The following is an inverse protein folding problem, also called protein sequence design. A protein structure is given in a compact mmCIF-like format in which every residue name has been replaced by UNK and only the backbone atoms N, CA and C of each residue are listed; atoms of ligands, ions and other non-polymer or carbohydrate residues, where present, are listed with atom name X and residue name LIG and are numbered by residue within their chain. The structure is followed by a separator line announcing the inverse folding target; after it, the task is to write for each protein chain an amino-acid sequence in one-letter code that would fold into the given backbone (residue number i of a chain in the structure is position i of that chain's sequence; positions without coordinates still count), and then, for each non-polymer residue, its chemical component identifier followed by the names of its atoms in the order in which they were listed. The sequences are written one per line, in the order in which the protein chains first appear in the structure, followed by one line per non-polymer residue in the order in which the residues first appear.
data_IF_801638170989
#
_entry.id   IF_801638170989
#
_cell.length_a   1.000
_cell.length_b   1.000
_cell.length_c   1.000
_cell.angle_alpha   90.00
_cell.angle_beta   90.00
_cell.angle_gamma   90.00
#
_symmetry.space_group_name_H-M   'P 1'
#
loop_
_entity.id
_entity.type
_entity.pdbx_description
1 polymer ?
#
# COMPACT_ATOMS: atom_id res chain seq x y z
N UNK A 1 -19.44 6.90 21.05
CA UNK A 1 -18.32 6.53 20.90
C UNK A 1 -16.64 6.59 21.78
N UNK A 2 -16.66 7.71 22.35
CA UNK A 2 -15.35 7.31 23.28
C UNK A 2 -15.38 6.43 24.97
N UNK A 3 -16.00 6.17 25.04
CA UNK A 3 -16.28 5.79 26.45
C UNK A 3 -15.48 3.93 26.32
N UNK A 4 -16.52 3.20 25.66
CA UNK A 4 -16.08 1.82 25.11
C UNK A 4 -14.58 1.63 24.57
N UNK A 5 -14.04 2.86 23.51
CA UNK A 5 -13.19 2.19 23.35
C UNK A 5 -11.59 2.74 23.91
N UNK A 6 -12.05 3.66 25.23
CA UNK A 6 -10.72 4.36 26.11
C UNK A 6 -11.04 2.76 26.96
N UNK A 7 -12.23 2.16 27.17
CA UNK A 7 -11.61 0.91 28.35
C UNK A 7 -11.31 0.20 27.21
N UNK A 8 -11.42 -0.50 26.20
CA UNK A 8 -10.77 -1.69 25.53
C UNK A 8 -9.34 -1.19 25.09
N UNK A 9 -9.21 -0.04 24.94
CA UNK A 9 -7.52 0.53 24.64
C UNK A 9 -7.15 0.65 26.07
N UNK A 10 -7.66 0.59 27.04
CA UNK A 10 -7.15 0.55 28.17
C UNK A 10 -6.64 -1.10 28.60
N UNK A 11 -7.69 -1.60 28.44
CA UNK A 11 -7.76 -2.84 29.21
C UNK A 11 -6.51 -3.42 27.96
N UNK A 12 -6.41 -3.33 26.81
CA UNK A 12 -5.16 -4.12 25.96
C UNK A 12 -3.92 -3.52 26.56
N UNK A 13 -3.70 -2.12 26.69
CA UNK A 13 -2.87 -1.39 27.52
C UNK A 13 -2.09 -2.24 28.40
N UNK A 14 -3.02 -2.43 29.82
CA UNK A 14 -2.63 -3.73 30.62
C UNK A 14 -2.44 -4.75 30.52
N UNK A 15 -2.68 -5.39 29.38
CA UNK A 15 -2.67 -6.76 28.86
C UNK A 15 -1.32 -7.10 28.31
N UNK A 16 -0.92 -5.95 27.55
CA UNK A 16 0.49 -5.74 26.92
C UNK A 16 1.65 -5.66 28.09
N UNK A 17 1.47 -4.33 28.50
CA UNK A 17 2.33 -4.67 30.17
C UNK A 17 2.51 -5.89 30.98
N UNK A 18 1.85 -6.45 31.01
CA UNK A 18 1.53 -7.62 31.94
C UNK A 18 2.27 -8.84 31.05
N UNK A 19 1.96 -8.95 29.75
CA UNK A 19 2.51 -9.83 29.02
C UNK A 19 4.71 -8.98 28.89
N UNK A 20 5.11 -8.00 28.68
CA UNK A 20 6.22 -7.94 28.64
C UNK A 20 7.03 -7.47 30.18
N UNK A 21 6.59 -7.89 30.95
CA UNK A 21 6.74 -8.29 32.37
C UNK A 21 7.04 -9.67 32.39
N UNK A 22 6.05 -10.36 31.95
CA UNK A 22 6.40 -11.57 32.42
C UNK A 22 7.44 -11.99 31.19
N UNK A 23 7.77 -11.37 29.87
CA UNK A 23 8.83 -11.78 29.24
C UNK A 23 9.98 -11.74 29.70
N UNK A 24 9.75 -10.06 30.34
CA UNK A 24 11.54 -9.81 31.04
C UNK A 24 11.91 -10.68 32.27
N UNK A 25 10.97 -11.27 32.87
CA UNK A 25 11.13 -11.79 34.05
C UNK A 25 11.50 -12.99 33.68
N UNK A 26 11.30 -13.76 32.76
CA UNK A 26 11.66 -14.89 32.17
C UNK A 26 13.40 -15.00 32.02
N UNK A 27 13.68 -13.53 31.23
CA UNK A 27 14.89 -13.79 30.75
C UNK A 27 15.46 -14.27 29.43
N UNK A 28 16.41 -13.48 28.94
CA UNK A 28 16.73 -13.68 27.44
C UNK A 28 17.41 -15.54 27.16
N UNK A 29 18.09 -15.78 28.17
CA UNK A 29 18.78 -17.08 27.94
C UNK A 29 17.67 -18.26 28.15
N UNK A 30 16.84 -18.19 28.41
CA UNK A 30 15.80 -19.10 28.99
C UNK A 30 14.02 -19.03 27.61
N UNK A 31 14.70 -18.02 26.71
CA UNK A 31 13.62 -17.48 25.48
C UNK A 31 14.45 -17.87 24.60
N UNK A 32 15.75 -17.86 24.48
CA UNK A 32 16.43 -18.17 23.59
C UNK A 32 16.38 -19.68 23.37
N UNK A 33 16.93 -20.38 24.65
CA UNK A 33 17.08 -22.49 24.63
C UNK A 33 15.72 -22.80 24.40
N UNK A 34 14.60 -21.95 23.78
CA UNK A 34 13.25 -22.93 23.91
C UNK A 34 12.82 -22.78 25.29
N UNK A 35 13.22 -23.22 25.98
CA UNK A 35 12.21 -23.62 27.57
C UNK A 35 10.99 -22.84 28.28
N UNK A 36 11.06 -21.66 27.50
CA UNK A 36 9.83 -20.84 27.72
C UNK A 36 9.71 -19.73 26.33
N UNK A 37 9.66 -20.51 25.19
CA UNK A 37 9.68 -19.86 24.39
C UNK A 37 7.47 -19.32 24.17
N UNK A 38 7.16 -20.29 24.46
CA UNK A 38 5.39 -20.00 24.69
C UNK A 38 5.08 -18.79 25.12
N UNK A 39 5.89 -18.25 26.08
CA UNK A 39 5.60 -16.86 27.14
C UNK A 39 5.64 -15.67 25.53
N UNK A 40 6.50 -16.09 25.11
CA UNK A 40 5.99 -14.55 23.37
C UNK A 40 5.51 -14.71 23.04
N UNK A 41 4.43 -15.20 22.46
CA UNK A 41 3.37 -16.11 21.93
C UNK A 41 1.99 -15.39 22.12
N UNK A 42 1.71 -14.81 23.39
CA UNK A 42 0.46 -14.19 23.77
C UNK A 42 0.53 -12.97 23.82
N UNK A 43 1.94 -12.39 23.59
CA UNK A 43 2.31 -10.83 23.49
C UNK A 43 2.46 -10.67 21.61
N UNK A 44 2.68 -11.64 20.91
CA UNK A 44 2.07 -11.68 19.47
C UNK A 44 1.14 -11.94 19.53
N UNK A 45 -0.17 -12.37 19.46
CA UNK A 45 -1.43 -12.03 19.75
C UNK A 45 -2.14 -10.95 19.67
N UNK A 46 -1.47 -10.70 20.78
CA UNK A 46 -2.39 -9.13 21.23
C UNK A 46 -1.49 -8.55 20.23
N UNK A 47 -0.63 -7.85 19.74
CA UNK A 47 0.11 -6.95 18.80
C UNK A 47 -0.69 -7.28 17.42
N UNK A 48 -0.70 -8.75 16.99
CA UNK A 48 -1.75 -8.88 15.52
C UNK A 48 -2.81 -8.38 15.80
N UNK A 49 -3.78 -8.66 16.77
CA UNK A 49 -5.04 -7.65 17.63
C UNK A 49 -5.16 -6.79 17.35
N UNK A 50 -4.13 -6.07 17.93
CA UNK A 50 -4.23 -4.46 17.32
C UNK A 50 -4.08 -3.96 16.43
N UNK A 51 -3.20 -4.72 15.44
CA UNK A 51 -2.81 -4.34 14.01
C UNK A 51 -3.86 -4.61 13.05
N UNK A 52 -4.95 -5.82 13.47
CA UNK A 52 -5.97 -6.24 12.79
C UNK A 52 -7.04 -5.14 13.28
N UNK A 53 -7.28 -4.68 14.18
CA UNK A 53 -8.38 -3.32 14.96
C UNK A 53 -7.94 -1.72 13.75
N UNK A 54 -6.96 -1.75 14.21
CA UNK A 54 -5.97 -0.53 13.30
C UNK A 54 -6.37 -0.76 11.60
N UNK A 55 -6.33 -2.16 11.03
CA UNK A 55 -6.02 -1.83 9.63
C UNK A 55 -7.80 -1.62 9.65
N UNK A 56 -8.48 -2.40 10.29
CA UNK A 56 -10.48 -2.29 10.17
C UNK A 56 -10.71 -1.38 10.28
N UNK A 57 -10.20 -0.40 11.54
CA UNK A 57 -10.29 1.31 12.02
C UNK A 57 -10.43 1.92 10.87
N UNK A 58 -9.30 1.52 9.74
CA UNK A 58 -8.86 2.26 8.90
C UNK A 58 -9.40 2.47 7.58
N UNK A 59 -9.88 0.64 7.40
CA UNK A 59 -10.32 0.55 6.12
C UNK A 59 -11.96 0.94 6.20
N UNK A 60 -12.64 1.09 7.29
CA UNK A 60 -14.02 1.69 8.05
C UNK A 60 -13.74 3.17 7.61
N UNK A 61 -12.86 3.60 7.95
CA UNK A 61 -12.87 5.16 8.27
C UNK A 61 -12.69 5.60 6.63
N UNK A 62 -12.08 4.54 5.68
CA UNK A 62 -11.49 4.93 4.12
C UNK A 62 -13.00 5.01 3.45
N UNK A 63 -13.43 4.18 3.61
CA UNK A 63 -15.11 4.14 2.96
C UNK A 63 -16.25 4.64 3.43
N UNK A 64 -16.39 5.29 4.63
CA UNK A 64 -17.27 5.75 5.38
C UNK A 64 -16.93 7.46 5.07
N UNK A 65 -16.14 7.48 4.91
CA UNK A 65 -15.17 9.16 4.90
C UNK A 65 -15.56 9.14 3.48
N UNK A 66 -15.18 8.52 2.57
CA UNK A 66 -15.69 8.83 0.97
C UNK A 66 -17.07 8.75 0.95
N UNK A 67 -18.06 7.70 1.02
CA UNK A 67 -19.25 7.67 1.21
C UNK A 67 -20.13 8.61 1.37
N UNK A 68 -20.12 9.24 2.91
CA UNK A 68 -20.34 10.08 3.23
C UNK A 68 -20.17 11.92 2.47
N UNK A 69 -18.97 11.94 2.43
CA UNK A 69 -18.61 12.85 1.57
C UNK A 69 -18.99 13.33 0.05
N UNK A 70 -19.95 13.13 -1.00
CA UNK A 70 -20.26 13.31 -2.18
C UNK A 70 -19.23 14.21 -2.83
N UNK A 71 -18.63 15.01 -2.51
CA UNK A 71 -17.34 15.66 -3.13
C UNK A 71 -16.17 15.24 -3.18
N UNK A 72 -16.02 14.68 -1.42
CA UNK A 72 -14.68 14.14 -2.00
C UNK A 72 -14.56 12.66 -2.82
N UNK A 73 -15.85 12.08 -2.74
CA UNK A 73 -16.16 10.69 -3.81
C UNK A 73 -15.57 11.28 -4.95
N UNK A 74 -16.32 12.57 -5.47
CA UNK A 74 -16.22 12.85 -6.75
C UNK A 74 -14.88 13.12 -6.83
N UNK A 75 -14.23 13.62 -6.31
CA UNK A 75 -12.61 13.98 -6.63
C UNK A 75 -12.23 12.87 -6.81
N UNK A 76 -11.60 11.96 -5.86
CA UNK A 76 -11.06 10.32 -5.44
C UNK A 76 -11.63 9.98 -7.06
N UNK A 77 -12.91 9.77 -7.64
CA UNK A 77 -13.06 8.68 -8.34
C UNK A 77 -12.53 9.32 -9.52
N UNK A 78 -12.75 10.54 -10.05
CA UNK A 78 -12.27 11.29 -11.23
C UNK A 78 -10.79 10.72 -11.12
N UNK A 79 -9.97 10.90 -10.21
CA UNK A 79 -8.36 10.75 -9.63
C UNK A 79 -8.18 9.31 -9.87
N UNK A 80 -8.90 8.38 -9.62
CA UNK A 80 -8.76 6.35 -9.76
C UNK A 80 -9.16 6.32 -10.87
N UNK A 81 -10.20 6.81 -11.65
CA UNK A 81 -10.70 6.67 -13.05
C UNK A 81 -9.56 7.18 -13.85
N UNK A 82 -9.33 8.68 -13.96
CA UNK A 82 -8.27 9.02 -14.49
C UNK A 82 -6.87 8.21 -14.77
N UNK A 83 -6.21 7.95 -13.13
CA UNK A 83 -5.51 6.74 -13.49
C UNK A 83 -5.97 5.51 -13.98
N UNK A 84 -6.81 4.93 -13.77
CA UNK A 84 -6.87 3.56 -14.54
C UNK A 84 -7.25 3.78 -15.88
N UNK A 85 -7.75 5.25 -16.21
CA UNK A 85 -7.89 5.32 -17.63
C UNK A 85 -6.27 5.18 -18.60
N UNK A 86 -5.10 6.12 -17.86
CA UNK A 86 -3.65 6.03 -18.46
C UNK A 86 -3.14 4.46 -18.34
N UNK A 87 -4.01 3.34 -17.56
CA UNK A 87 -2.96 2.09 -17.31
C UNK A 87 -3.89 1.45 -18.79
N UNK A 88 -5.24 1.59 -18.93
CA UNK A 88 -5.95 1.27 -19.76
C UNK A 88 -5.98 1.22 -21.11
N UNK A 89 -4.87 2.93 -20.92
CA UNK A 89 -4.80 2.73 -22.39
C UNK A 89 -3.14 2.52 -22.84
N UNK A 90 -2.44 2.48 -21.84
CA UNK A 90 -1.02 2.06 -22.06
C UNK A 90 -1.21 0.60 -22.29
N UNK A 91 -1.85 -0.05 -21.98
CA UNK A 91 -1.69 -1.47 -22.01
C UNK A 91 -2.49 -2.16 -23.01
N UNK A 92 -3.85 -1.72 -23.42
CA UNK A 92 -4.40 -2.00 -24.05
C UNK A 92 -4.27 -1.51 -25.67
N UNK A 93 -3.94 -0.54 -25.89
CA UNK A 93 -3.91 0.74 -27.12
C UNK A 93 -2.30 0.41 -28.01
N UNK A 94 -1.21 1.35 -26.44
CA UNK A 94 -0.10 1.44 -26.66
C UNK A 94 0.85 0.54 -26.86
N UNK A 95 0.98 -0.78 -25.93
CA UNK A 95 1.96 -1.70 -25.43
C UNK A 95 1.60 -2.61 -26.60
N UNK A 96 3.09 -3.17 -27.29
CA UNK A 96 3.18 -4.47 -27.80
C UNK A 96 4.06 -5.46 -27.04
N UNK A 97 3.35 -6.81 -27.11
CA UNK A 97 4.30 -7.92 -26.92
C UNK A 97 5.36 -8.18 -27.26
N UNK A 98 5.41 -7.87 -28.59
CA UNK A 98 7.00 -8.01 -29.81
C UNK A 98 7.01 -7.01 -30.70
N UNK A 99 8.02 -6.25 -29.31
CA UNK A 99 8.67 -5.08 -30.19
C UNK A 99 9.66 -5.83 -30.79
N UNK A 100 10.32 -5.02 -31.52
CA UNK A 100 12.25 -5.22 -32.21
C UNK A 100 12.86 -6.08 -31.18
N UNK A 101 13.18 -5.52 -29.66
CA UNK A 101 13.73 -5.96 -28.96
C UNK A 101 13.52 -7.26 -28.73
N UNK A 102 12.44 -8.10 -28.46
CA UNK A 102 11.38 -8.90 -28.06
C UNK A 102 12.13 -10.20 -29.03
N UNK A 103 11.67 -9.15 -30.39
CA UNK A 103 11.98 -10.22 -31.25
C UNK A 103 13.22 -10.49 -31.55
N UNK A 104 14.12 -9.62 -31.33
CA UNK A 104 15.58 -9.76 -31.03
C UNK A 104 16.08 -11.02 -29.84
N UNK A 105 15.18 -11.40 -29.16
CA UNK A 105 15.80 -12.24 -27.60
C UNK A 105 16.09 -11.68 -26.58
N UNK A 106 16.39 -10.02 -27.11
CA UNK A 106 16.78 -9.28 -25.68
C UNK A 106 16.13 -8.91 -24.25
N UNK A 107 14.55 -9.90 -24.57
CA UNK A 107 14.06 -9.95 -23.31
C UNK A 107 14.11 -10.90 -22.25
N UNK A 108 14.47 -10.82 -21.55
CA UNK A 108 14.66 -12.24 -20.08
C UNK A 108 13.88 -11.87 -18.83
N UNK A 109 13.43 -13.12 -18.48
CA UNK A 109 12.45 -13.07 -17.15
C UNK A 109 13.86 -13.98 -16.28
N UNK A 110 15.31 -13.82 -15.77
CA UNK A 110 16.10 -14.58 -15.37
C UNK A 110 16.73 -14.96 -16.43
N UNK A 111 16.89 -16.39 -16.74
CA UNK A 111 17.67 -17.14 -17.22
C UNK A 111 16.69 -17.66 -18.74
N UNK A 112 15.73 -17.27 -18.40
CA UNK A 112 14.76 -17.65 -19.50
C UNK A 112 14.30 -16.46 -20.34
N UNK A 113 13.91 -16.56 -21.57
CA UNK A 113 13.28 -15.71 -22.58
C UNK A 113 11.52 -15.66 -21.86
N UNK A 114 11.84 -14.34 -21.87
CA UNK A 114 10.41 -13.21 -22.11
C UNK A 114 9.17 -13.63 -22.53
N UNK A 115 7.78 -13.89 -22.07
CA UNK A 115 7.24 -14.34 -22.95
C UNK A 115 6.35 -13.08 -23.46
N UNK A 116 5.61 -12.71 -24.40
CA UNK A 116 4.69 -11.81 -25.00
C UNK A 116 3.48 -11.33 -24.70
N UNK A 117 3.43 -12.23 -23.48
CA UNK A 117 2.43 -11.52 -22.61
C UNK A 117 2.94 -10.61 -20.98
N UNK A 118 4.51 -11.44 -20.76
CA UNK A 118 5.24 -10.15 -19.83
C UNK A 118 5.59 -9.40 -20.52
N UNK A 119 6.40 -9.33 -21.47
CA UNK A 119 6.53 -8.19 -22.30
C UNK A 119 6.07 -7.29 -22.06
N UNK A 120 4.35 -7.42 -22.34
CA UNK A 120 3.23 -6.37 -22.79
C UNK A 120 3.07 -5.73 -21.76
N UNK A 121 3.14 -6.67 -20.47
CA UNK A 121 2.88 -6.31 -18.82
C UNK A 121 3.88 -4.58 -18.99
N UNK A 122 4.98 -5.79 -18.69
CA UNK A 122 6.23 -4.49 -18.58
C UNK A 122 6.32 -2.92 -18.94
N UNK A 123 6.09 -3.09 -20.82
CA UNK A 123 5.80 -2.48 -21.82
C UNK A 123 4.85 -1.35 -21.12
N UNK A 124 3.50 -1.93 -21.41
CA UNK A 124 2.57 -1.51 -20.31
C UNK A 124 2.74 -0.44 -19.58
N UNK A 125 3.29 -1.16 -18.58
CA UNK A 125 3.48 -0.21 -17.25
C UNK A 125 4.17 1.01 -17.58
N UNK A 126 5.45 0.43 -17.86
CA UNK A 126 6.57 1.62 -18.55
C UNK A 126 5.74 3.16 -19.43
N UNK A 127 5.01 2.25 -20.37
CA UNK A 127 4.57 3.27 -21.17
C UNK A 127 3.35 4.46 -20.19
N UNK A 128 2.98 3.60 -19.36
CA UNK A 128 1.73 4.50 -18.25
C UNK A 128 2.46 5.54 -17.33
N UNK A 129 3.84 5.09 -17.00
CA UNK A 129 4.88 5.77 -16.06
C UNK A 129 5.18 6.54 -16.95
N UNK A 130 5.81 6.91 -17.91
CA UNK A 130 6.22 8.00 -18.56
C UNK A 130 5.61 9.33 -18.91
N UNK A 131 4.14 8.65 -19.23
CA UNK A 131 2.60 9.50 -19.78
C UNK A 131 2.16 10.13 -18.36
N UNK A 132 2.47 9.26 -17.26
CA UNK A 132 2.22 10.15 -15.93
C UNK A 132 3.09 11.24 -15.35
N UNK A 133 4.64 10.68 -15.82
CA UNK A 133 5.67 11.54 -15.22
C UNK A 133 5.35 12.90 -16.29
N UNK A 134 5.04 12.49 -16.92
CA UNK A 134 4.93 14.05 -18.08
C UNK A 134 3.97 14.83 -17.71
N UNK A 135 2.71 13.98 -17.57
CA UNK A 135 1.00 14.98 -17.09
C UNK A 135 1.49 15.71 -15.65
N UNK A 136 2.16 15.07 -14.57
CA UNK A 136 2.50 15.21 -13.22
C UNK A 136 3.61 16.57 -13.56
N UNK A 137 4.65 16.49 -14.21
CA UNK A 137 5.75 17.48 -14.37
C UNK A 137 5.23 18.88 -14.77
N UNK A 138 4.14 18.48 -15.72
CA UNK A 138 3.13 19.55 -16.81
C UNK A 138 2.35 20.74 -15.69
N UNK A 139 1.68 19.54 -14.61
CA UNK A 139 0.78 19.98 -13.36
C UNK A 139 1.26 20.55 -12.89
N UNK A 140 2.64 20.35 -12.38
CA UNK A 140 3.73 21.06 -10.98
C UNK A 140 4.14 22.20 -11.54
N UNK A 141 4.46 21.91 -12.51
CA UNK A 141 5.07 23.88 -13.65
C UNK A 141 3.57 24.32 -13.63
N UNK A 142 2.78 24.24 -13.95
CA UNK A 142 1.15 24.78 -14.11
C UNK A 142 0.91 25.46 -12.79
N UNK A 143 0.60 24.61 -11.49
CA UNK A 143 0.42 24.88 -10.15
C UNK A 143 1.80 25.86 -9.57
N UNK A 144 2.79 25.63 -10.02
CA UNK A 144 3.74 26.72 -9.41
C UNK A 144 3.59 27.61 -10.04
N UNK A 145 3.56 27.96 -11.23
CA UNK A 145 3.46 29.68 -11.98
C UNK A 145 2.37 29.91 -11.53
N UNK A 146 0.96 29.45 -11.90
CA UNK A 146 -0.40 30.04 -11.12
C UNK A 146 -0.38 30.83 -10.09
N UNK A 147 0.78 30.34 -9.03
CA UNK A 147 0.55 30.35 -7.26
C UNK A 147 1.45 31.48 -7.32
N UNK A 148 2.39 32.03 -8.65
CA UNK A 148 3.07 32.89 -8.13
C UNK A 148 2.54 34.28 -9.16
N UNK A 149 1.60 33.78 -10.13
CA UNK A 149 1.21 35.21 -10.63
C UNK A 149 -0.03 35.21 -9.85
N UNK A 150 -0.71 34.64 -9.32
CA UNK A 150 -1.71 34.82 -9.24
C UNK A 150 -1.74 35.27 -8.01
N UNK A 151 -0.87 35.80 -6.90
CA UNK A 151 -0.55 36.50 -5.56
C UNK A 151 -0.13 38.21 -6.20
#
# INVERSE_FOLDING_TARGET
MHKILKIVAAIVGVLGIVFLVRIISAGDDAIKSGEKAGLVDPMAYVAYAILAAAVVAVVIFIFRNILINPSGLKNTLIGVGAFAAVLLVSYFVLATGEDESFKLGLYKSGDEMATAGQSKLVGGGLIAFYILIVVAAISMIFSGVKKVLSK
#
